data_IF_868667748917
#
_entry.id   IF_868667748917
#
_cell.length_a   1.000
_cell.length_b   1.000
_cell.length_c   1.000
_cell.angle_alpha   90.00
_cell.angle_beta   90.00
_cell.angle_gamma   90.00
#
_symmetry.space_group_name_H-M   'P 1'
#
loop_
_entity.id
_entity.type
_entity.pdbx_description
1 polymer ?
#
# COMPACT_ATOMS: atom_id res chain seq x y z
N UNK A 1 -5.37 20.76 -33.18
CA UNK A 1 -4.54 19.06 -33.09
C UNK A 1 -4.49 19.38 -31.54
N UNK A 2 -4.83 17.95 -30.92
CA UNK A 2 -4.82 17.43 -29.26
C UNK A 2 -3.43 16.79 -29.08
N UNK A 3 -3.24 17.35 -27.95
CA UNK A 3 -2.29 15.96 -27.28
C UNK A 3 -3.03 15.67 -26.10
N UNK A 4 -3.12 14.23 -25.94
CA UNK A 4 -3.37 13.98 -24.53
C UNK A 4 -2.59 13.28 -23.54
N UNK A 5 -1.64 13.34 -22.37
CA UNK A 5 -1.11 12.70 -21.53
C UNK A 5 -1.87 12.18 -20.27
N UNK A 6 -1.44 11.03 -20.18
CA UNK A 6 -2.17 9.86 -18.80
C UNK A 6 -0.91 9.64 -18.56
N UNK A 7 -1.17 10.05 -16.77
CA UNK A 7 -0.51 9.32 -16.07
C UNK A 7 -1.43 8.17 -15.21
N UNK A 8 -0.54 7.00 -14.81
CA UNK A 8 -1.66 5.83 -13.81
C UNK A 8 -0.93 5.22 -13.40
N UNK A 9 -1.36 4.86 -12.96
CA UNK A 9 -0.31 3.14 -11.86
C UNK A 9 -1.36 2.33 -12.68
N UNK A 10 -1.68 1.86 -13.57
CA UNK A 10 -2.03 0.28 -14.58
C UNK A 10 -0.79 -0.76 -15.29
N UNK A 11 -0.74 -1.57 -15.15
CA UNK A 11 -0.23 -2.47 -15.75
C UNK A 11 -0.85 -2.91 -16.96
N UNK A 12 -2.40 -2.04 -17.33
CA UNK A 12 -3.10 -2.59 -18.67
C UNK A 12 -2.90 -1.08 -19.40
N UNK A 13 -2.11 -0.76 -20.56
CA UNK A 13 -2.01 0.49 -20.49
C UNK A 13 -3.10 0.28 -22.14
N UNK A 14 -3.35 -1.17 -22.78
CA UNK A 14 -4.36 -1.25 -23.91
C UNK A 14 -5.70 -0.36 -23.45
N UNK A 15 -6.09 -0.67 -21.93
CA UNK A 15 -7.36 -1.20 -21.20
C UNK A 15 -7.63 1.09 -21.14
N UNK A 16 -6.73 1.60 -20.78
CA UNK A 16 -6.78 3.11 -20.79
C UNK A 16 -7.06 4.00 -21.86
N UNK A 17 -5.68 3.80 -22.87
CA UNK A 17 -6.12 3.60 -24.33
C UNK A 17 -7.38 3.20 -25.16
N UNK A 18 -8.38 2.15 -25.15
CA UNK A 18 -9.30 1.93 -25.28
C UNK A 18 -10.41 3.00 -24.51
N UNK A 19 -10.18 3.74 -23.44
CA UNK A 19 -10.89 4.69 -22.78
C UNK A 19 -10.86 5.85 -23.51
N UNK A 20 -9.60 5.86 -24.01
CA UNK A 20 -9.38 7.36 -24.64
C UNK A 20 -9.75 7.36 -26.23
N UNK A 21 -10.15 6.28 -26.76
CA UNK A 21 -10.35 6.07 -28.13
C UNK A 21 -11.89 6.02 -28.27
N UNK A 22 -12.82 5.42 -26.91
CA UNK A 22 -13.87 5.34 -26.90
C UNK A 22 -15.09 6.36 -26.36
N UNK A 23 -14.78 7.09 -25.48
CA UNK A 23 -15.23 7.93 -24.35
C UNK A 23 -14.74 9.31 -24.44
N UNK A 24 -13.19 9.54 -24.66
CA UNK A 24 -12.50 11.22 -24.79
C UNK A 24 -12.49 11.65 -26.03
N UNK A 25 -11.88 11.00 -26.88
CA UNK A 25 -11.74 11.47 -28.29
C UNK A 25 -13.27 11.75 -29.15
N UNK A 26 -14.03 10.90 -29.09
CA UNK A 26 -15.63 11.40 -29.46
C UNK A 26 -16.13 12.94 -28.71
N UNK A 27 -15.67 12.80 -28.17
CA UNK A 27 -16.01 13.95 -27.02
C UNK A 27 -15.56 15.98 -27.28
N UNK A 28 -14.48 15.01 -28.53
CA UNK A 28 -13.50 16.89 -28.76
C UNK A 28 -14.19 17.12 -30.19
N UNK A 29 -14.71 18.19 -30.14
CA UNK A 29 -15.27 18.67 -31.17
C UNK A 29 -14.83 20.17 -31.95
N UNK A 30 -15.28 20.48 -32.88
CA UNK A 30 -14.65 22.07 -33.57
C UNK A 30 -15.51 23.03 -33.04
N UNK A 31 -16.32 23.10 -32.48
CA UNK A 31 -16.98 23.97 -31.81
C UNK A 31 -16.25 24.69 -30.93
N UNK A 32 -16.43 25.89 -31.06
CA UNK A 32 -15.22 27.03 -29.94
C UNK A 32 -16.35 27.43 -28.91
N UNK A 33 -17.73 26.78 -28.61
CA UNK A 33 -18.53 26.59 -27.52
C UNK A 33 -19.28 25.36 -27.08
N UNK A 34 -19.23 25.25 -26.14
CA UNK A 34 -20.58 23.95 -25.54
C UNK A 34 -21.06 24.63 -24.88
N UNK A 35 -22.31 23.92 -24.93
CA UNK A 35 -23.45 24.00 -24.39
C UNK A 35 -23.10 23.95 -22.84
N UNK A 36 -23.35 24.79 -21.84
CA UNK A 36 -23.68 25.03 -20.54
C UNK A 36 -24.41 23.65 -20.58
N UNK A 37 -23.40 22.89 -19.23
CA UNK A 37 -24.24 21.65 -18.86
C UNK A 37 -23.54 21.40 -17.09
N UNK A 38 -24.73 20.93 -16.71
CA UNK A 38 -24.27 20.35 -15.45
C UNK A 38 -23.28 19.54 -14.67
N UNK A 39 -22.58 18.41 -16.15
CA UNK A 39 -21.62 18.01 -16.37
C UNK A 39 -20.66 18.48 -15.66
N UNK A 40 -20.29 19.68 -15.88
CA UNK A 40 -18.91 20.47 -15.81
C UNK A 40 -18.61 20.57 -14.56
N UNK A 41 -19.96 20.55 -13.50
CA UNK A 41 -19.82 20.77 -12.09
C UNK A 41 -20.09 18.96 -11.36
N UNK A 42 -20.57 18.38 -11.90
CA UNK A 42 -20.44 16.71 -11.80
C UNK A 42 -18.73 16.12 -11.75
N UNK A 43 -18.78 16.91 -13.31
CA UNK A 43 -17.12 16.55 -12.87
C UNK A 43 -15.89 16.97 -11.65
N UNK A 44 -16.00 18.12 -11.69
CA UNK A 44 -15.54 19.00 -10.53
C UNK A 44 -15.76 18.38 -9.14
N UNK A 45 -17.07 18.26 -8.70
CA UNK A 45 -17.48 17.21 -7.67
C UNK A 45 -16.83 16.04 -7.69
N UNK A 46 -17.06 15.18 -8.72
CA UNK A 46 -16.37 13.82 -8.63
C UNK A 46 -14.89 13.75 -8.34
N UNK A 47 -14.18 14.97 -9.24
CA UNK A 47 -12.45 15.13 -8.95
C UNK A 47 -11.98 15.69 -7.72
N UNK A 48 -12.48 16.60 -6.82
CA UNK A 48 -12.34 16.86 -5.44
C UNK A 48 -13.19 15.97 -4.47
N UNK A 49 -13.96 14.63 -4.85
CA UNK A 49 -14.32 13.37 -3.69
C UNK A 49 -13.39 12.10 -4.33
N UNK A 50 -12.56 12.70 -5.21
CA UNK A 50 -11.57 11.58 -6.15
C UNK A 50 -10.54 10.94 -5.14
N UNK A 51 -10.58 10.51 -4.14
CA UNK A 51 -9.46 9.46 -3.26
C UNK A 51 -9.74 8.19 -3.23
N UNK A 52 -8.57 7.71 -3.25
CA UNK A 52 -8.12 6.15 -2.42
C UNK A 52 -8.35 6.14 -0.73
N UNK A 53 -9.51 5.44 -0.27
CA UNK A 53 -10.12 5.35 0.56
C UNK A 53 -8.77 4.11 1.04
N UNK A 54 -8.50 4.61 2.64
CA UNK A 54 -7.65 3.75 3.50
C UNK A 54 -8.25 2.69 3.95
N UNK A 55 -7.68 2.19 4.78
CA UNK A 55 -8.19 1.12 5.83
C UNK A 55 -9.01 1.36 6.91
N UNK A 56 -9.98 0.86 7.42
CA UNK A 56 -10.73 1.23 8.38
C UNK A 56 -11.53 -0.01 9.43
N UNK A 57 -11.38 -0.02 10.50
CA UNK A 57 -11.82 -0.95 11.31
C UNK A 57 -11.85 -0.60 12.73
N UNK A 58 -12.75 -0.95 13.35
CA UNK A 58 -12.88 -0.69 15.22
C UNK A 58 -11.83 -1.21 15.57
N UNK A 59 -11.20 -0.20 16.37
CA UNK A 59 -9.54 -0.71 17.05
C UNK A 59 -9.86 -1.77 18.42
N UNK A 60 -9.21 -1.92 18.83
CA UNK A 60 -9.09 -2.60 20.09
C UNK A 60 -7.11 -2.35 20.88
N UNK A 61 -7.95 -1.40 21.62
CA UNK A 61 -6.84 -0.36 22.27
C UNK A 61 -6.20 -1.58 23.19
N UNK A 62 -6.66 -2.64 23.94
CA UNK A 62 -6.18 -3.35 24.53
C UNK A 62 -5.11 -4.36 24.28
N UNK A 63 -5.11 -4.59 22.94
CA UNK A 63 -4.19 -5.26 21.82
C UNK A 63 -2.75 -4.62 21.49
N UNK A 64 -3.58 -3.13 21.36
CA UNK A 64 -2.24 -2.19 20.61
C UNK A 64 -1.79 -1.66 21.82
N UNK A 65 -1.91 -2.03 23.16
CA UNK A 65 -1.32 -1.31 24.23
C UNK A 65 -0.63 -1.91 24.67
N UNK A 66 -1.04 -3.70 24.42
CA UNK A 66 0.05 -5.20 24.97
C UNK A 66 0.91 -5.13 23.51
N UNK A 67 0.53 -5.24 22.27
CA UNK A 67 2.10 -5.52 21.25
C UNK A 67 2.82 -3.90 21.36
N UNK A 68 2.45 -2.66 21.65
CA UNK A 68 3.07 -1.79 21.24
C UNK A 68 4.59 -1.92 21.80
N UNK A 69 5.40 -1.00 21.02
CA UNK A 69 6.90 -1.87 21.56
C UNK A 69 7.61 -2.92 21.76
N UNK A 70 7.23 -4.03 21.90
CA UNK A 70 7.79 -5.19 21.60
C UNK A 70 8.40 -4.75 20.35
N UNK A 71 10.08 -5.65 20.15
CA UNK A 71 10.71 -5.78 19.51
C UNK A 71 10.55 -7.37 18.77
N UNK A 72 10.26 -7.36 17.29
CA UNK A 72 10.42 -8.84 16.79
C UNK A 72 11.08 -8.90 15.92
N UNK A 73 12.62 -9.87 16.41
CA UNK A 73 13.43 -10.42 15.44
C UNK A 73 13.34 -11.25 14.61
N UNK A 74 14.23 -10.99 13.60
CA UNK A 74 14.50 -12.41 12.26
C UNK A 74 15.52 -13.19 13.46
N UNK A 75 15.22 -14.06 12.91
CA UNK A 75 16.32 -15.77 13.61
C UNK A 75 16.56 -16.70 12.41
N UNK A 76 15.91 -16.60 12.28
CA UNK A 76 16.09 -17.78 11.18
C UNK A 76 16.64 -17.27 9.03
N UNK A 77 17.51 -17.33 8.61
CA UNK A 77 18.13 -16.97 7.24
C UNK A 77 17.55 -16.16 7.01
N UNK A 78 18.45 -15.39 6.01
CA UNK A 78 18.43 -14.17 5.11
C UNK A 78 17.42 -13.74 4.92
N UNK A 79 16.48 -13.13 5.97
CA UNK A 79 15.13 -12.38 5.01
C UNK A 79 15.33 -11.26 4.36
N UNK A 80 14.97 -11.02 3.31
CA UNK A 80 14.67 -9.88 2.41
C UNK A 80 14.28 -8.49 3.00
N UNK A 81 14.95 -7.30 2.86
CA UNK A 81 14.33 -6.62 4.00
C UNK A 81 13.04 -6.17 3.50
N UNK A 82 12.53 -5.58 4.40
CA UNK A 82 11.15 -5.35 4.21
C UNK A 82 11.20 -3.97 3.96
N UNK A 83 12.16 -3.16 3.46
CA UNK A 83 12.36 -1.90 2.64
C UNK A 83 11.86 -2.34 0.86
N UNK A 84 11.65 -3.58 0.49
CA UNK A 84 11.07 -4.02 -0.67
C UNK A 84 9.78 -3.97 -0.23
N UNK A 85 9.04 -2.79 0.53
CA UNK A 85 7.45 -2.64 0.51
C UNK A 85 6.79 -2.93 -0.41
N UNK A 86 7.38 -2.74 -1.78
CA UNK A 86 6.12 -2.84 -2.51
C UNK A 86 6.32 -3.84 -3.81
N UNK A 87 7.27 -4.62 -3.40
CA UNK A 87 7.42 -6.33 -3.96
C UNK A 87 6.67 -6.42 -5.45
N UNK A 88 7.75 -6.01 -6.21
CA UNK A 88 7.22 -6.46 -7.50
C UNK A 88 7.66 -7.65 -7.58
N UNK A 89 6.64 -8.25 -8.87
CA UNK A 89 6.75 -9.90 -8.69
C UNK A 89 8.17 -10.47 -8.45
N UNK A 90 8.30 -10.70 -7.51
CA UNK A 90 9.43 -11.56 -7.32
C UNK A 90 10.34 -11.85 -5.54
N UNK A 91 10.73 -12.90 -5.49
CA UNK A 91 10.74 -13.23 -3.85
C UNK A 91 11.22 -11.81 -3.13
N UNK A 92 11.05 -11.93 -1.79
CA UNK A 92 11.53 -11.09 -1.16
C UNK A 92 13.35 -10.89 -1.12
N UNK A 93 13.32 -9.55 -1.41
CA UNK A 93 14.66 -9.28 -1.54
C UNK A 93 15.36 -8.78 -2.61
N UNK A 94 14.79 -8.11 -3.76
CA UNK A 94 15.85 -7.69 -4.78
C UNK A 94 16.82 -6.69 -4.48
N UNK A 95 16.79 -6.64 -3.32
CA UNK A 95 17.59 -5.21 -2.73
C UNK A 95 19.38 -5.64 -1.94
N UNK A 96 19.14 -6.91 -1.73
CA UNK A 96 20.17 -7.77 -0.91
C UNK A 96 20.61 -7.15 1.01
N UNK A 97 19.96 -6.64 1.03
CA UNK A 97 19.62 -6.11 3.12
C UNK A 97 18.82 -6.83 3.35
N UNK A 98 19.00 -7.32 4.82
CA UNK A 98 18.21 -8.35 5.08
C UNK A 98 17.33 -7.42 6.79
N UNK A 99 16.09 -7.77 6.79
CA UNK A 99 15.67 -7.19 7.71
C UNK A 99 16.37 -7.91 9.07
N UNK A 100 16.36 -7.12 10.44
CA UNK A 100 16.62 -7.29 11.60
C UNK A 100 15.55 -7.49 12.89
N UNK A 101 14.92 -6.88 12.43
CA UNK A 101 13.78 -6.39 13.72
C UNK A 101 12.38 -5.37 13.05
N UNK A 102 11.40 -5.82 13.51
CA UNK A 102 9.88 -5.06 13.29
C UNK A 102 9.91 -4.72 14.79
N UNK A 103 9.57 -3.51 15.30
CA UNK A 103 8.30 -3.24 16.30
C UNK A 103 6.87 -1.89 16.03
N UNK A 104 5.83 -2.10 16.23
CA UNK A 104 5.01 -1.69 16.30
C UNK A 104 4.72 -0.49 17.63
N UNK A 105 4.19 0.71 17.17
CA UNK A 105 3.80 1.59 17.99
C UNK A 105 2.36 2.10 17.38
N UNK A 106 1.08 1.63 18.06
CA UNK A 106 -0.13 2.20 17.80
C UNK A 106 -0.05 3.62 18.62
N UNK A 107 -0.90 4.20 18.04
CA UNK A 107 -1.38 5.55 18.16
C UNK A 107 -2.84 6.26 17.81
N UNK A 108 -2.98 7.10 17.85
CA UNK A 108 -4.33 8.00 17.86
C UNK A 108 -5.03 7.19 16.86
N UNK A 109 -4.11 7.86 15.65
CA UNK A 109 -5.04 7.73 14.38
C UNK A 109 -3.81 7.38 13.44
N UNK A 110 -2.89 6.64 14.09
CA UNK A 110 -1.82 5.77 12.92
C UNK A 110 -1.32 4.32 13.59
N UNK A 111 -0.47 3.75 12.64
CA UNK A 111 0.25 2.59 14.14
C UNK A 111 1.72 3.24 12.85
N UNK A 112 3.03 3.11 13.34
CA UNK A 112 4.26 3.75 13.34
C UNK A 112 4.74 1.96 13.49
N UNK A 113 4.99 1.56 12.00
CA UNK A 113 6.24 0.62 11.86
C UNK A 113 7.55 0.95 12.08
N UNK A 114 8.21 0.73 12.72
CA UNK A 114 9.84 0.42 12.74
C UNK A 114 10.38 -0.59 12.31
N UNK A 115 11.15 -0.10 11.50
CA UNK A 115 12.06 -1.30 10.71
C UNK A 115 13.75 -1.03 10.69
N UNK A 116 13.89 -2.27 11.11
CA UNK A 116 15.39 -2.17 11.65
C UNK A 116 15.96 -3.48 10.46
N UNK A 117 16.97 -2.54 9.57
CA UNK A 117 18.17 -3.66 8.91
C UNK A 117 19.14 -3.64 9.57
N UNK A 118 20.36 -4.38 8.83
CA UNK A 118 21.95 -4.32 9.23
C UNK A 118 22.68 -3.00 9.13
N UNK A 119 22.29 -1.86 8.10
CA UNK A 119 22.28 -0.83 8.25
C UNK A 119 21.66 0.51 8.59
N UNK A 120 20.74 0.10 8.67
CA UNK A 120 19.62 1.27 8.84
C UNK A 120 18.65 0.96 9.37
N UNK A 121 17.98 1.95 9.95
CA UNK A 121 16.59 1.86 10.79
C UNK A 121 15.59 2.86 10.14
N UNK A 122 14.24 2.69 9.85
CA UNK A 122 13.21 3.51 9.11
C UNK A 122 12.10 3.71 9.65
N UNK A 123 11.11 4.27 9.69
CA UNK A 123 9.85 4.80 10.14
C UNK A 123 8.84 4.31 9.24
N UNK A 124 8.16 3.74 8.76
CA UNK A 124 6.40 3.79 8.36
C UNK A 124 5.42 4.14 9.07
N UNK A 125 4.58 5.04 8.53
CA UNK A 125 3.61 5.52 9.71
C UNK A 125 2.55 5.16 8.24
N UNK A 126 1.23 4.50 9.25
CA UNK A 126 0.10 3.90 8.36
C UNK A 126 -1.17 4.18 9.23
N UNK A 127 -1.93 5.04 8.43
CA UNK A 127 -3.38 5.53 8.79
C UNK A 127 -4.11 4.20 9.52
N UNK A 128 -4.66 4.95 10.58
CA UNK A 128 -5.82 4.02 11.19
C UNK A 128 -6.94 4.51 11.43
N UNK A 129 -7.00 5.87 10.50
CA UNK A 129 -8.52 6.38 10.50
C UNK A 129 -9.05 6.44 9.32
N UNK A 130 -8.64 5.49 8.16
CA UNK A 130 -9.29 5.54 6.74
C UNK A 130 -8.99 6.55 5.90
N UNK A 131 -7.61 6.82 6.12
CA UNK A 131 -6.79 7.86 5.66
C UNK A 131 -4.99 6.82 5.33
N UNK A 132 -4.52 7.37 4.11
CA UNK A 132 -3.24 7.10 4.07
C UNK A 132 -2.44 8.00 4.43
N UNK A 133 -1.33 7.64 5.34
CA UNK A 133 -0.20 8.46 5.78
C UNK A 133 0.93 8.32 5.06
N UNK A 134 1.75 9.50 4.62
CA UNK A 134 3.03 9.46 3.82
C UNK A 134 4.29 9.01 4.59
N UNK A 135 5.08 8.67 4.48
CA UNK A 135 6.24 8.57 4.99
C UNK A 135 7.33 8.39 3.94
N UNK A 136 8.66 8.90 4.46
CA UNK A 136 10.05 8.65 3.64
C UNK A 136 10.60 7.40 4.06
N UNK A 137 10.92 6.35 3.45
CA UNK A 137 12.06 5.04 3.93
C UNK A 137 12.71 4.97 3.09
N UNK A 138 13.85 5.08 2.95
CA UNK A 138 15.14 4.77 2.58
C UNK A 138 15.23 6.28 1.28
N UNK A 139 14.71 7.45 1.45
CA UNK A 139 14.58 8.48 0.18
C UNK A 139 13.37 7.83 -0.26
N UNK A 140 12.90 7.11 -0.36
CA UNK A 140 11.42 6.66 -0.94
C UNK A 140 10.34 6.92 -0.64
N UNK A 141 9.09 7.46 -1.29
CA UNK A 141 7.78 8.12 -0.33
C UNK A 141 6.94 6.53 -0.76
N UNK A 142 6.28 6.80 0.29
CA UNK A 142 5.49 5.31 0.47
C UNK A 142 4.00 6.04 1.13
N UNK A 143 3.00 6.07 0.79
CA UNK A 143 1.55 5.91 1.39
C UNK A 143 1.51 4.73 2.33
N UNK A 144 0.76 4.60 3.23
CA UNK A 144 0.42 3.39 4.44
C UNK A 144 -0.76 3.83 4.70
N UNK A 145 -1.55 2.50 4.95
CA UNK A 145 -3.13 2.62 5.81
C UNK A 145 -3.07 1.06 6.46
N UNK A 146 -3.47 0.99 7.66
CA UNK A 146 -3.59 -0.20 8.37
C UNK A 146 -4.89 -0.37 9.05
N UNK A 147 -5.68 -1.44 9.50
CA UNK A 147 -6.75 -1.37 10.24
C UNK A 147 -6.83 -2.83 11.00
N UNK A 148 -7.30 -3.17 12.09
CA UNK A 148 -7.60 -4.75 12.24
C UNK A 148 -8.47 -5.29 11.45
N UNK A 149 -8.12 -6.52 10.60
CA UNK A 149 -9.14 -7.40 10.19
C UNK A 149 -9.92 -8.36 11.45
N UNK A 150 -9.26 -8.54 11.99
CA UNK A 150 -9.63 -10.13 13.47
C UNK A 150 -8.66 -9.22 14.23
N UNK A 151 -9.37 -9.71 15.82
CA UNK A 151 -8.33 -9.73 17.14
C UNK A 151 -6.58 -9.20 17.16
N UNK A 152 -6.31 -10.19 16.61
CA UNK A 152 -5.10 -10.28 16.09
C UNK A 152 -4.85 -10.16 14.97
N UNK A 153 -4.76 -10.17 14.23
CA UNK A 153 -4.67 -9.90 12.59
C UNK A 153 -4.71 -8.25 12.08
N UNK A 154 -3.77 -7.38 11.62
CA UNK A 154 -3.50 -6.47 11.81
C UNK A 154 -2.97 -6.52 9.90
N UNK A 155 -3.73 -5.54 9.00
CA UNK A 155 -3.98 -5.51 7.43
C UNK A 155 -3.23 -4.19 7.58
N UNK A 156 -2.15 -4.14 6.69
CA UNK A 156 -1.38 -2.90 6.27
C UNK A 156 -1.37 -3.10 5.01
N UNK A 157 -1.92 -1.67 4.25
CA UNK A 157 -1.45 -1.43 2.73
C UNK A 157 -0.24 -0.21 2.83
N UNK A 158 0.20 -0.87 1.89
CA UNK A 158 2.05 -0.02 1.19
C UNK A 158 2.21 0.56 0.11
N UNK A 159 2.04 1.37 -0.64
CA UNK A 159 1.92 1.91 -1.92
C UNK A 159 3.17 2.89 -2.19
N UNK A 160 3.91 2.56 -3.06
CA UNK A 160 4.81 3.47 -3.68
C UNK A 160 4.36 4.23 -4.15
N UNK A 161 4.60 5.68 -3.96
CA UNK A 161 4.22 7.03 -4.78
C UNK A 161 5.10 7.38 -5.88
N UNK A 162 5.74 7.00 -6.22
CA UNK A 162 6.59 7.03 -7.48
C UNK A 162 6.80 5.50 -8.39
N UNK A 163 6.20 4.77 -8.48
CA UNK A 163 5.83 3.51 -8.43
C UNK A 163 4.48 3.04 -8.85
N UNK A 164 4.08 2.01 -9.55
CA UNK A 164 2.80 0.95 -9.86
C UNK A 164 2.34 0.13 -8.85
N UNK A 165 3.36 0.13 -7.83
CA UNK A 165 3.17 -1.44 -6.91
C UNK A 165 2.91 -0.83 -5.41
N UNK A 166 2.74 -1.75 -5.06
CA UNK A 166 2.18 -2.08 -3.97
C UNK A 166 1.93 -3.11 -3.05
N UNK A 167 1.95 -3.00 -2.05
CA UNK A 167 1.76 -4.49 -1.40
C UNK A 167 0.51 -4.41 -0.58
N UNK A 168 -0.10 -5.18 0.19
CA UNK A 168 -1.16 -5.63 1.48
C UNK A 168 0.38 -6.98 1.85
N UNK A 169 -0.04 -6.54 3.64
CA UNK A 169 0.49 -7.44 4.55
C UNK A 169 -0.78 -7.85 5.62
N UNK A 170 -0.73 -8.77 5.70
CA UNK A 170 -1.72 -9.09 6.87
C UNK A 170 -0.37 -10.25 8.07
N UNK A 171 -0.47 -9.33 9.24
CA UNK A 171 -0.25 -9.22 10.03
C UNK A 171 -0.78 -9.86 11.34
N UNK A 172 -0.61 -11.09 12.10
CA UNK A 172 -0.67 -11.77 12.97
C UNK A 172 0.12 -11.79 14.33
N UNK A 173 -0.41 -11.51 15.24
CA UNK A 173 0.04 -10.93 16.50
C UNK A 173 0.25 -12.63 17.36
N UNK A 174 0.63 -13.35 17.67
CA UNK A 174 1.01 -13.76 18.83
C UNK A 174 1.60 -13.54 20.42
N UNK A 175 1.95 -14.84 20.73
CA UNK A 175 2.26 -14.10 22.80
C UNK A 175 3.66 -13.63 22.35
N UNK A 176 4.65 -14.28 21.55
CA UNK A 176 5.59 -13.87 21.67
C UNK A 176 6.55 -13.99 19.62
N UNK A 177 5.62 -13.95 19.06
CA UNK A 177 5.94 -13.86 17.77
C UNK A 177 4.75 -13.26 16.98
N UNK A 178 5.49 -13.00 15.76
CA UNK A 178 4.64 -12.38 14.82
C UNK A 178 4.88 -13.13 13.30
N UNK A 179 3.59 -13.56 12.38
CA UNK A 179 3.23 -13.48 11.57
C UNK A 179 3.06 -12.93 10.22
N UNK A 180 3.85 -12.54 9.53
CA UNK A 180 3.59 -11.82 8.04
C UNK A 180 3.12 -12.50 7.07
N UNK A 181 2.20 -11.85 6.37
CA UNK A 181 2.20 -12.67 4.79
C UNK A 181 2.11 -11.34 3.89
N UNK A 182 2.20 -11.13 3.16
CA UNK A 182 2.38 -10.08 1.84
C UNK A 182 1.50 -11.24 0.45
N UNK A 183 0.49 -10.20 -0.03
CA UNK A 183 0.48 -10.11 -1.61
C UNK A 183 0.42 -8.76 -1.71
N UNK A 184 1.28 -8.87 -3.56
CA UNK A 184 0.93 -7.43 -4.29
C UNK A 184 -0.21 -7.17 -4.45
N UNK A 185 -0.44 -5.55 -4.56
CA UNK A 185 -1.53 -5.11 -4.61
C UNK A 185 -2.48 -5.28 -6.24
N UNK A 186 -1.25 -5.21 -7.14
CA UNK A 186 -1.93 -5.47 -8.31
C UNK A 186 -0.88 -6.98 -8.88
N UNK A 187 -1.74 -7.96 -9.22
CA UNK A 187 -1.19 -9.08 -10.00
C UNK A 187 -0.41 -8.46 -11.06
N UNK A 188 0.02 -9.40 -11.75
CA UNK A 188 0.20 -9.24 -13.46
C UNK A 188 -0.80 -9.81 -13.99
N UNK A 189 -1.13 -9.31 -15.66
CA UNK A 189 -1.89 -9.53 -16.06
C UNK A 189 -1.75 -11.20 -16.70
N UNK A 190 -3.06 -11.96 -16.02
CA UNK A 190 -3.57 -13.01 -16.03
C UNK A 190 -2.91 -13.78 -14.55
N UNK A 191 -2.70 -13.05 -13.84
CA UNK A 191 -2.26 -13.90 -12.80
C UNK A 191 -3.88 -13.87 -11.34
N UNK A 192 -3.91 -14.91 -11.51
CA UNK A 192 -4.83 -15.35 -9.97
C UNK A 192 -4.39 -15.32 -8.97
N UNK A 193 -4.60 -13.83 -8.31
CA UNK A 193 -3.75 -14.12 -6.81
C UNK A 193 -5.30 -15.55 -5.64
N UNK A 194 -4.08 -16.48 -5.52
CA UNK A 194 -4.64 -17.55 -4.55
C UNK A 194 -4.56 -16.59 -3.20
N UNK A 195 -5.29 -16.42 -2.06
CA UNK A 195 -4.59 -16.26 -0.67
C UNK A 195 -3.66 -17.25 -0.46
N UNK A 196 -3.67 -18.15 -0.88
CA UNK A 196 -2.48 -19.55 -0.82
C UNK A 196 -1.02 -19.55 -1.06
N UNK A 197 -0.60 -18.32 -1.98
CA UNK A 197 0.35 -17.62 -2.62
C UNK A 197 1.20 -17.09 -2.02
N UNK A 198 1.09 -16.58 -0.79
CA UNK A 198 1.48 -15.46 0.00
C UNK A 198 2.63 -16.00 1.10
N UNK A 199 3.38 -15.29 0.47
CA UNK A 199 4.90 -15.14 0.83
C UNK A 199 4.88 -15.19 2.32
N UNK A 200 5.19 -16.33 3.68
CA UNK A 200 5.08 -15.97 5.32
C UNK A 200 6.26 -15.86 5.97
N UNK A 201 6.81 -14.61 6.52
CA UNK A 201 7.89 -14.37 7.66
C UNK A 201 7.26 -14.45 8.46
N UNK A 202 7.97 -15.04 9.72
CA UNK A 202 7.53 -15.37 11.16
C UNK A 202 9.05 -14.76 11.57
N UNK A 203 8.48 -13.79 12.66
CA UNK A 203 9.67 -13.12 13.64
C UNK A 203 9.16 -13.48 15.08
N UNK A 204 9.90 -13.23 15.99
CA UNK A 204 9.80 -13.70 17.40
C UNK A 204 10.57 -12.56 18.15
N UNK A 205 10.03 -12.12 19.14
CA UNK A 205 10.67 -11.53 20.61
C UNK A 205 11.67 -11.44 21.37
#
# INVERSE_FOLDING_TARGET
DAVIAITSASFSPDRLLNIVWEKLLPGITDQEELEESDSYEKLRYMNEELAIPGLWNVRNKAHEDEWSGIRYKVFDEVVPCFADLTGGPGKWGSYGRNLSALSFEFRRTECRLHIEDEDFSSDLYAGMDGTYHVSYVRGERFAASACWEEENVLSLVVRALKRVSGTKFRITFGEKEISIRRCPLMPQIGEKFDEQDWDQLVLKE
#
